data_IF_052190651363
#
_entry.id   IF_052190651363
#
_cell.length_a   1.000
_cell.length_b   1.000
_cell.length_c   1.000
_cell.angle_alpha   90.00
_cell.angle_beta   90.00
_cell.angle_gamma   90.00
#
_symmetry.space_group_name_H-M   'P 1'
#
loop_
_entity.id
_entity.type
_entity.pdbx_description
1 polymer ?
#
# COMPACT_ATOMS: atom_id res chain seq x y z
N UNK A 1 -7.62 -3.26 -24.69
CA UNK A 1 -6.31 -2.91 -24.12
C UNK A 1 -5.70 -3.07 -22.99
N UNK A 2 -4.89 -3.87 -22.52
CA UNK A 2 -4.37 -3.73 -21.25
C UNK A 2 -3.97 -2.07 -20.78
N UNK A 3 -4.11 -1.57 -19.81
CA UNK A 3 -3.54 -0.32 -19.26
C UNK A 3 -1.24 -1.04 -19.60
N UNK A 4 -1.31 0.05 -20.37
CA UNK A 4 -0.24 -0.68 -20.60
C UNK A 4 1.01 -0.53 -19.75
N UNK A 5 1.27 -1.73 -18.69
CA UNK A 5 2.10 -2.05 -17.70
C UNK A 5 3.81 -1.78 -18.52
N UNK A 6 4.28 -1.69 -19.54
CA UNK A 6 5.33 -1.14 -19.84
C UNK A 6 5.53 0.72 -19.51
N UNK A 7 4.83 0.77 -19.25
CA UNK A 7 4.72 2.48 -18.93
C UNK A 7 5.12 2.92 -17.28
N UNK A 8 4.29 1.66 -16.19
CA UNK A 8 4.24 1.75 -15.03
C UNK A 8 5.78 0.51 -14.57
N UNK A 9 6.74 1.17 -14.62
CA UNK A 9 8.48 0.16 -14.28
C UNK A 9 8.50 -0.73 -13.53
N UNK A 10 7.81 0.32 -12.18
CA UNK A 10 8.09 -0.44 -10.33
C UNK A 10 7.09 -1.64 -10.54
N UNK A 11 5.43 -1.33 -10.95
CA UNK A 11 4.61 -2.30 -10.64
C UNK A 11 5.38 -3.33 -12.13
N UNK A 12 5.45 -3.38 -12.73
CA UNK A 12 5.58 -4.24 -13.85
C UNK A 12 6.56 -4.92 -13.43
N UNK A 13 7.57 -4.36 -12.61
CA UNK A 13 9.04 -5.24 -12.24
C UNK A 13 8.48 -6.38 -10.81
N UNK A 14 7.58 -5.69 -9.86
CA UNK A 14 7.12 -6.16 -8.58
C UNK A 14 5.88 -7.50 -9.27
N UNK A 15 5.20 -7.00 -10.14
CA UNK A 15 4.47 -8.11 -10.71
C UNK A 15 4.65 -9.19 -11.49
N UNK A 16 6.10 -9.11 -11.74
CA UNK A 16 7.06 -10.26 -12.32
C UNK A 16 7.94 -10.87 -11.47
N UNK A 17 7.94 -10.43 -10.03
CA UNK A 17 8.30 -11.15 -9.21
C UNK A 17 7.44 -12.23 -7.63
N UNK A 18 5.91 -11.56 -8.63
CA UNK A 18 4.86 -12.22 -7.63
C UNK A 18 5.09 -13.65 -7.92
N UNK A 19 5.12 -15.01 -6.89
CA UNK A 19 4.59 -16.58 -7.67
C UNK A 19 3.70 -16.41 -8.20
N UNK A 20 3.73 -16.92 -9.67
CA UNK A 20 2.66 -16.71 -10.10
C UNK A 20 1.28 -17.81 -9.86
N UNK A 21 0.02 -16.68 -9.58
CA UNK A 21 -1.05 -17.32 -9.36
C UNK A 21 -1.41 -18.31 -9.96
N UNK A 22 -1.57 -17.88 -11.62
CA UNK A 22 -1.85 -18.71 -12.68
C UNK A 22 -0.83 -20.15 -12.81
N UNK A 23 -0.38 -20.22 -12.29
CA UNK A 23 0.27 -21.96 -12.53
C UNK A 23 -0.49 -22.90 -11.65
N UNK A 24 -1.91 -22.46 -11.23
CA UNK A 24 -2.16 -23.77 -10.56
C UNK A 24 -3.34 -24.55 -11.09
N UNK A 25 -4.31 -24.03 -12.20
CA UNK A 25 -5.49 -24.24 -12.73
C UNK A 25 -4.98 -24.46 -14.51
N UNK A 26 -4.07 -25.42 -15.41
CA UNK A 26 -3.90 -25.68 -16.12
C UNK A 26 -3.42 -27.99 -15.81
N UNK A 27 -4.43 -28.59 -15.17
CA UNK A 27 -4.09 -29.57 -15.09
C UNK A 27 -5.61 -30.36 -16.03
N UNK A 28 -5.10 -30.55 -17.45
CA UNK A 28 -5.85 -30.80 -18.13
C UNK A 28 -7.15 -32.26 -18.20
N UNK A 29 -7.48 -32.25 -19.42
CA UNK A 29 -7.35 -33.69 -20.43
C UNK A 29 -7.94 -33.24 -21.54
N UNK A 30 -6.97 -33.63 -22.47
CA UNK A 30 -8.01 -34.30 -23.92
C UNK A 30 -8.38 -33.21 -24.70
N UNK A 31 -7.63 -33.24 -26.27
CA UNK A 31 -7.42 -34.27 -27.26
C UNK A 31 -7.12 -33.60 -28.70
N UNK A 32 -6.69 -34.33 -29.67
CA UNK A 32 -5.43 -35.12 -30.17
C UNK A 32 -4.80 -35.32 -31.02
N UNK A 33 -4.54 -36.15 -31.12
CA UNK A 33 -3.29 -36.47 -32.50
C UNK A 33 -2.25 -35.98 -33.34
N UNK A 34 -1.31 -36.26 -33.97
CA UNK A 34 -0.36 -37.97 -33.92
C UNK A 34 0.73 -38.30 -33.36
N UNK A 35 1.67 -38.87 -33.32
CA UNK A 35 2.90 -39.54 -33.26
C UNK A 35 3.80 -38.42 -34.41
N UNK A 36 5.30 -38.70 -33.73
CA UNK A 36 5.81 -38.79 -34.48
C UNK A 36 7.33 -39.59 -33.51
N UNK A 37 8.21 -40.21 -33.62
CA UNK A 37 8.61 -41.38 -32.76
C UNK A 37 10.33 -41.82 -32.80
N UNK A 38 11.17 -40.88 -33.73
CA UNK A 38 12.80 -41.57 -34.23
C UNK A 38 13.71 -40.29 -34.24
N UNK A 39 13.98 -39.68 -33.01
CA UNK A 39 15.35 -38.69 -33.05
C UNK A 39 15.69 -38.72 -31.87
N UNK A 40 16.81 -38.74 -31.10
CA UNK A 40 17.60 -38.18 -29.96
C UNK A 40 19.09 -37.33 -30.56
N UNK A 41 19.83 -36.58 -29.54
CA UNK A 41 19.23 -35.47 -29.04
C UNK A 41 20.10 -34.36 -30.50
N UNK A 42 20.22 -33.23 -29.99
CA UNK A 42 21.58 -32.92 -29.43
C UNK A 42 21.26 -31.84 -28.06
N UNK A 43 22.63 -31.55 -27.09
CA UNK A 43 22.85 -30.73 -26.73
C UNK A 43 23.59 -29.71 -27.13
N UNK A 44 23.28 -28.61 -26.94
CA UNK A 44 24.12 -27.31 -27.30
C UNK A 44 23.16 -26.03 -26.72
N UNK A 45 23.84 -25.15 -26.11
CA UNK A 45 23.82 -23.92 -25.09
C UNK A 45 23.19 -22.77 -25.82
N UNK A 46 22.20 -22.07 -25.80
CA UNK A 46 22.18 -20.80 -25.22
C UNK A 46 20.92 -20.44 -24.89
N UNK A 47 21.21 -19.10 -24.23
CA UNK A 47 20.17 -18.20 -23.77
C UNK A 47 18.85 -18.56 -23.71
N UNK A 48 18.16 -18.48 -22.21
CA UNK A 48 16.87 -17.35 -21.73
C UNK A 48 18.14 -16.33 -20.41
N UNK A 49 18.53 -15.71 -20.96
CA UNK A 49 19.42 -14.69 -19.87
C UNK A 49 18.46 -14.09 -19.11
N UNK A 50 18.27 -14.68 -17.66
CA UNK A 50 17.43 -13.95 -16.23
C UNK A 50 18.00 -12.65 -16.05
N UNK A 51 18.23 -11.55 -16.91
CA UNK A 51 18.94 -10.67 -16.53
C UNK A 51 17.85 -9.61 -15.97
N UNK A 52 18.17 -9.16 -14.60
CA UNK A 52 17.50 -8.24 -14.11
C UNK A 52 16.93 -6.88 -14.80
N UNK A 53 15.71 -6.56 -15.26
CA UNK A 53 15.28 -5.37 -16.26
C UNK A 53 16.23 -4.05 -15.64
N UNK A 54 16.82 -2.90 -16.80
CA UNK A 54 17.69 -1.91 -16.11
C UNK A 54 16.96 -1.05 -15.23
N UNK A 55 16.03 -1.40 -14.60
CA UNK A 55 15.60 -0.34 -13.34
C UNK A 55 16.04 -0.72 -11.89
N UNK A 56 16.88 -1.92 -12.08
CA UNK A 56 17.39 -2.39 -10.60
C UNK A 56 18.76 -1.58 -10.98
N UNK A 57 19.67 -1.22 -12.01
CA UNK A 57 20.93 -0.52 -11.80
C UNK A 57 20.45 0.80 -11.06
N UNK A 58 19.32 1.15 -11.53
CA UNK A 58 18.74 3.01 -11.25
C UNK A 58 18.03 2.72 -9.92
N UNK A 59 17.78 1.67 -9.30
CA UNK A 59 17.11 1.54 -8.03
C UNK A 59 17.71 0.07 -7.28
N UNK A 60 18.48 0.70 -6.17
CA UNK A 60 19.40 -0.37 -5.50
C UNK A 60 18.39 -0.82 -4.49
N UNK A 61 18.01 -0.62 -3.87
CA UNK A 61 17.24 -1.14 -2.80
C UNK A 61 15.85 -1.79 -3.01
N UNK A 62 15.14 -1.89 -4.10
CA UNK A 62 14.19 -2.52 -4.58
C UNK A 62 14.56 -3.80 -4.76
N UNK A 63 15.93 -4.13 -4.46
CA UNK A 63 16.27 -5.89 -3.84
C UNK A 63 15.53 -6.33 -2.53
N UNK A 64 15.95 -5.39 -1.69
CA UNK A 64 15.33 -5.71 0.27
C UNK A 64 13.92 -6.12 -0.01
N UNK A 65 14.20 -7.40 0.83
CA UNK A 65 12.79 -8.37 1.36
C UNK A 65 11.72 -7.78 2.02
N UNK A 66 11.91 -6.54 2.57
CA UNK A 66 11.42 -5.98 3.68
C UNK A 66 10.61 -5.13 2.30
N UNK A 67 11.41 -3.91 1.46
CA UNK A 67 10.76 -3.73 0.84
C UNK A 67 10.07 -4.22 -0.80
N UNK A 68 10.40 -5.55 -1.07
CA UNK A 68 9.59 -6.25 -1.48
C UNK A 68 8.30 -6.94 -1.14
N UNK A 69 8.09 -7.29 0.06
CA UNK A 69 7.15 -7.45 0.95
C UNK A 69 6.19 -6.70 1.29
N UNK A 70 6.61 -5.43 0.95
CA UNK A 70 5.84 -3.95 1.38
C UNK A 70 5.13 -3.46 0.06
N UNK A 71 5.59 -3.47 -0.95
CA UNK A 71 5.09 -3.27 -1.92
C UNK A 71 4.30 -4.41 -2.87
N UNK A 72 4.83 -5.98 -2.80
CA UNK A 72 3.77 -7.09 -3.03
C UNK A 72 2.48 -6.52 -1.90
N UNK A 73 2.45 -6.52 -1.24
CA UNK A 73 1.15 -6.04 -0.03
C UNK A 73 0.46 -4.92 -0.82
N UNK A 74 0.67 -4.16 -1.04
CA UNK A 74 0.82 -2.66 -2.07
C UNK A 74 -0.10 -2.42 -3.65
N UNK A 75 0.33 -3.68 -3.68
CA UNK A 75 -0.61 -3.83 -5.56
C UNK A 75 -1.21 -5.46 -5.43
N UNK A 76 -2.01 -6.33 -4.11
CA UNK A 76 -2.56 -7.44 -4.11
C UNK A 76 -3.84 -7.15 -5.26
N UNK A 77 -4.24 -6.01 -3.91
CA UNK A 77 -5.55 -5.33 -5.27
C UNK A 77 -5.37 -5.56 -6.83
N UNK A 78 -3.82 -5.15 -7.48
CA UNK A 78 -4.10 -5.09 -8.74
C UNK A 78 -3.99 -6.25 -9.25
N UNK A 79 -3.44 -6.98 -8.89
CA UNK A 79 -3.01 -8.77 -9.28
C UNK A 79 -4.64 -9.00 -9.11
N UNK A 80 -5.40 -9.01 -8.23
CA UNK A 80 -6.39 -9.44 -7.82
C UNK A 80 -7.37 -9.02 -8.96
N UNK A 81 -7.61 -7.70 -9.30
CA UNK A 81 -8.55 -7.33 -10.67
C UNK A 81 -7.79 -7.65 -12.09
N UNK A 82 -6.65 -7.64 -12.25
CA UNK A 82 -6.49 -8.04 -13.64
C UNK A 82 -6.60 -9.40 -13.50
N UNK A 83 -6.39 -10.35 -12.54
CA UNK A 83 -6.82 -11.78 -12.68
C UNK A 83 -8.25 -12.16 -13.17
N UNK A 84 -9.15 -10.88 -12.76
CA UNK A 84 -10.84 -11.00 -13.10
C UNK A 84 -10.93 -10.19 -14.31
N UNK A 85 -10.32 -9.63 -14.92
CA UNK A 85 -10.49 -8.81 -15.72
C UNK A 85 -9.98 -9.76 -17.19
N UNK A 86 -8.67 -10.57 -16.87
CA UNK A 86 -8.66 -11.87 -17.59
C UNK A 86 -9.76 -13.13 -18.09
N UNK A 87 -10.17 -12.81 -17.02
CA UNK A 87 -11.74 -14.07 -16.80
C UNK A 87 -12.56 -13.18 -17.71
N UNK A 88 -12.69 -12.09 -18.04
CA UNK A 88 -14.01 -10.74 -18.63
C UNK A 88 -13.49 -10.90 -19.98
N UNK A 89 -11.93 -10.90 -20.71
CA UNK A 89 -11.87 -10.67 -21.69
C UNK A 89 -11.06 -9.26 -22.05
N UNK A 90 -10.78 -8.54 -23.13
CA UNK A 90 -9.84 -7.62 -23.33
C UNK A 90 -11.41 -6.56 -23.62
N UNK A 91 -10.81 -5.26 -22.93
CA UNK A 91 -11.70 -3.56 -23.20
C UNK A 91 -12.11 -4.00 -24.32
N UNK A 92 -13.47 -3.41 -24.49
CA UNK A 92 -13.84 -2.82 -25.79
C UNK A 92 -13.04 -1.66 -26.39
N UNK A 93 -13.35 -1.73 -27.62
CA UNK A 93 -13.19 -0.39 -28.84
C UNK A 93 -14.38 0.39 -28.46
N UNK A 94 -13.45 1.79 -28.39
CA UNK A 94 -14.28 3.14 -28.76
C UNK A 94 -15.70 2.78 -29.10
N UNK A 95 -15.88 2.13 -30.71
CA UNK A 95 -17.01 2.36 -31.72
C UNK A 95 -18.02 1.08 -30.87
N UNK A 96 -17.64 0.27 -30.45
CA UNK A 96 -18.62 -0.55 -29.75
C UNK A 96 -19.40 0.22 -28.41
N UNK A 97 -18.69 0.58 -27.58
CA UNK A 97 -19.09 1.65 -26.46
C UNK A 97 -20.27 3.09 -26.87
N UNK A 98 -19.63 3.48 -28.21
CA UNK A 98 -20.36 4.19 -28.28
C UNK A 98 -21.78 3.97 -29.24
N UNK A 99 -21.64 2.81 -30.08
CA UNK A 99 -22.63 2.04 -30.50
C UNK A 99 -23.70 1.67 -29.68
N UNK A 100 -22.80 1.03 -28.14
CA UNK A 100 -23.62 0.74 -26.98
C UNK A 100 -24.46 1.89 -26.46
N UNK A 101 -23.94 2.56 -26.33
CA UNK A 101 -24.34 4.37 -25.81
C UNK A 101 -25.73 5.07 -26.94
N UNK A 102 -25.40 4.81 -28.20
CA UNK A 102 -26.58 5.11 -28.89
C UNK A 102 -27.33 4.23 -28.88
N UNK A 103 -27.47 3.16 -28.94
CA UNK A 103 -28.07 1.87 -29.08
C UNK A 103 -29.45 2.29 -27.76
N UNK A 104 -28.49 2.14 -26.47
CA UNK A 104 -29.68 2.69 -25.05
C UNK A 104 -30.32 3.73 -25.34
N UNK A 105 -29.65 4.83 -25.89
CA UNK A 105 -30.78 5.99 -26.50
C UNK A 105 -31.89 5.36 -27.30
N UNK A 106 -31.50 4.95 -28.50
CA UNK A 106 -32.56 4.25 -29.21
C UNK A 106 -33.65 4.08 -28.50
N UNK A 107 -33.58 3.05 -27.87
CA UNK A 107 -34.37 1.91 -26.63
C UNK A 107 -34.93 2.88 -25.90
N UNK A 108 -34.21 3.67 -25.10
CA UNK A 108 -35.31 4.70 -24.39
C UNK A 108 -35.96 5.65 -25.05
N UNK A 109 -35.72 5.89 -26.07
CA UNK A 109 -36.87 6.70 -26.96
C UNK A 109 -37.93 5.92 -28.21
N UNK A 110 -37.21 4.66 -27.82
CA UNK A 110 -38.73 3.43 -27.94
C UNK A 110 -39.55 3.36 -26.86
N UNK A 111 -38.87 3.07 -26.22
CA UNK A 111 -39.54 2.71 -24.73
C UNK A 111 -40.59 4.04 -24.82
N UNK A 112 -40.39 4.98 -24.45
CA UNK A 112 -40.96 6.42 -24.61
C UNK A 112 -42.05 6.86 -24.99
N UNK A 113 -42.33 6.40 -26.53
CA UNK A 113 -43.35 6.08 -27.36
C UNK A 113 -44.21 5.36 -27.23
N UNK A 114 -43.68 4.10 -27.22
CA UNK A 114 -44.60 2.91 -26.58
C UNK A 114 -45.47 3.04 -25.62
N UNK A 115 -44.57 3.84 -24.42
CA UNK A 115 -45.72 3.87 -23.01
C UNK A 115 -46.45 4.91 -23.80
N UNK A 116 -46.31 6.38 -24.02
CA UNK A 116 -47.29 7.16 -24.71
C UNK A 116 -47.94 6.96 -25.29
N UNK A 117 -48.02 6.06 -26.11
CA UNK A 117 -49.09 5.04 -27.58
C UNK A 117 -49.87 4.23 -26.25
N UNK A 118 -49.38 3.70 -25.19
CA UNK A 118 -50.06 2.36 -24.43
C UNK A 118 -51.17 3.67 -23.72
N UNK A 119 -50.80 4.42 -22.82
CA UNK A 119 -51.46 5.39 -22.27
C UNK A 119 -52.56 6.50 -22.93
N UNK A 120 -52.45 6.63 -24.23
CA UNK A 120 -53.60 7.14 -24.80
C UNK A 120 -54.35 5.47 -25.51
N UNK A 121 -54.26 4.98 -25.16
CA UNK A 121 -55.33 3.90 -26.18
C UNK A 121 -56.52 3.71 -24.88
N UNK A 122 -57.82 4.15 -25.80
CA UNK A 122 -58.89 4.01 -25.48
C UNK A 122 -59.57 2.82 -24.74
N UNK A 123 -60.30 2.64 -23.92
CA UNK A 123 -61.10 1.19 -23.24
C UNK A 123 -61.67 0.93 -24.39
N UNK A 124 -61.39 -0.76 -25.14
CA UNK A 124 -62.43 -1.66 -25.46
C UNK A 124 -64.16 -1.26 -25.26
N UNK A 125 -64.64 -1.26 -25.79
CA UNK A 125 -66.58 -1.46 -25.74
C UNK A 125 -66.55 -2.71 -24.98
N UNK A 126 -67.62 -3.06 -24.17
CA UNK A 126 -67.83 -4.24 -23.22
C UNK A 126 -66.74 -4.80 -22.70
N UNK A 127 -65.61 -3.98 -22.05
CA UNK A 127 -64.64 -4.85 -21.09
C UNK A 127 -64.59 -3.67 -19.82
N UNK A 128 -64.54 -4.91 -17.93
CA UNK A 128 -65.04 -4.01 -17.12
C UNK A 128 -63.40 -3.43 -16.75
N UNK A 129 -63.51 -2.18 -16.44
CA UNK A 129 -62.43 -0.85 -15.80
C UNK A 129 -61.61 -1.92 -14.90
N UNK A 130 -61.60 -2.09 -14.08
CA UNK A 130 -60.80 -3.39 -13.68
C UNK A 130 -59.59 -4.56 -14.64
N UNK A 131 -60.48 -4.73 -15.11
CA UNK A 131 -60.00 -6.13 -16.23
C UNK A 131 -58.89 -5.02 -16.99
N UNK A 132 -59.32 -4.14 -17.95
CA UNK A 132 -58.64 -3.53 -18.77
C UNK A 132 -57.62 -2.56 -18.37
N UNK A 133 -57.80 -1.92 -16.47
CA UNK A 133 -56.74 -1.41 -16.18
C UNK A 133 -55.30 -2.49 -15.39
N UNK A 134 -55.86 -3.66 -15.85
CA UNK A 134 -54.82 -5.05 -15.08
C UNK A 134 -54.35 -5.02 -16.60
N UNK A 135 -54.75 -5.11 -17.65
CA UNK A 135 -54.17 -5.87 -18.87
C UNK A 135 -53.34 -4.48 -19.48
N UNK A 136 -53.53 -3.12 -19.07
CA UNK A 136 -52.58 -2.07 -19.59
C UNK A 136 -51.55 -1.68 -18.49
N UNK A 137 -51.65 -2.52 -17.62
CA UNK A 137 -50.25 -2.78 -16.64
C UNK A 137 -49.53 -3.99 -16.49
N UNK A 138 -50.28 -5.09 -17.73
CA UNK A 138 -49.33 -5.93 -17.93
C UNK A 138 -48.36 -5.89 -18.81
N UNK A 139 -49.12 -4.93 -20.14
CA UNK A 139 -48.91 -4.79 -21.28
C UNK A 139 -47.28 -3.77 -21.16
N UNK A 140 -47.95 -2.68 -19.71
CA UNK A 140 -46.84 -1.96 -19.83
C UNK A 140 -45.64 -2.13 -18.92
N UNK A 141 -45.52 -3.64 -18.11
CA UNK A 141 -44.83 -3.89 -17.62
C UNK A 141 -44.08 -4.91 -19.16
N UNK A 142 -45.05 -5.65 -19.25
CA UNK A 142 -44.03 -6.28 -20.60
C UNK A 142 -42.67 -5.48 -21.53
N UNK A 143 -44.02 -4.15 -21.47
CA UNK A 143 -42.56 -3.62 -22.85
C UNK A 143 -41.57 -2.62 -21.99
N UNK A 144 -41.60 -2.31 -20.83
CA UNK A 144 -40.19 -2.05 -19.76
C UNK A 144 -39.67 -3.59 -19.64
N UNK A 145 -40.25 -4.73 -19.58
CA UNK A 145 -39.19 -5.91 -19.23
C UNK A 145 -38.50 -6.30 -20.70
N UNK A 146 -39.68 -5.90 -22.02
CA UNK A 146 -38.77 -6.24 -23.09
C UNK A 146 -37.33 -5.23 -23.40
N UNK A 147 -37.62 -3.54 -23.29
CA UNK A 147 -36.33 -2.95 -23.12
C UNK A 147 -35.66 -2.73 -22.10
N UNK A 148 -35.75 -3.51 -21.34
CA UNK A 148 -34.25 -3.68 -19.91
C UNK A 148 -33.85 -4.99 -20.45
N UNK A 149 -34.67 -6.30 -21.36
CA UNK A 149 -33.84 -7.14 -21.60
C UNK A 149 -32.69 -6.97 -23.02
N UNK A 150 -33.29 -6.00 -23.86
CA UNK A 150 -32.87 -5.46 -25.25
C UNK A 150 -31.08 -4.74 -24.74
N UNK A 151 -31.59 -3.83 -23.47
CA UNK A 151 -30.57 -3.02 -22.60
C UNK A 151 -29.39 -3.99 -22.06
N UNK A 152 -30.00 -5.08 -21.86
CA UNK A 152 -29.00 -5.93 -21.22
C UNK A 152 -27.24 -6.01 -21.50
N UNK A 153 -27.43 -6.07 -23.14
CA UNK A 153 -26.34 -6.55 -23.67
C UNK A 153 -25.27 -5.16 -23.68
N UNK A 154 -25.90 -4.12 -24.07
CA UNK A 154 -25.52 -2.45 -23.63
C UNK A 154 -24.52 -2.73 -22.52
N UNK A 155 -25.97 -2.60 -21.50
CA UNK A 155 -24.58 -2.63 -20.43
C UNK A 155 -23.98 -3.26 -20.06
N UNK A 156 -23.87 -4.50 -20.40
CA UNK A 156 -22.49 -5.59 -20.20
C UNK A 156 -21.53 -4.67 -20.58
N UNK A 157 -21.43 -4.31 -21.52
CA UNK A 157 -20.49 -3.76 -22.95
C UNK A 157 -20.15 -2.37 -22.38
N UNK A 158 -20.93 -1.84 -21.59
CA UNK A 158 -20.15 -0.36 -20.48
C UNK A 158 -19.65 -0.70 -19.54
N UNK A 159 -20.19 -1.75 -18.90
CA UNK A 159 -19.79 -2.22 -17.62
C UNK A 159 -18.67 -2.82 -17.71
N UNK A 160 -18.28 -3.58 -18.70
CA UNK A 160 -16.73 -3.72 -19.05
C UNK A 160 -15.67 -3.26 -18.79
N UNK A 161 -16.63 -1.90 -19.97
CA UNK A 161 -15.54 -0.64 -20.35
C UNK A 161 -15.16 0.45 -18.91
N UNK A 162 -15.88 0.22 -18.36
CA UNK A 162 -16.18 0.77 -16.81
C UNK A 162 -14.99 -0.14 -16.04
N UNK A 163 -14.87 -1.13 -15.89
CA UNK A 163 -14.03 -2.08 -14.98
C UNK A 163 -12.90 -1.93 -15.84
N UNK A 164 -12.77 -2.05 -16.89
CA UNK A 164 -11.26 -1.67 -17.52
C UNK A 164 -10.35 -0.13 -17.29
N UNK A 165 -11.60 0.95 -17.45
CA UNK A 165 -11.02 2.06 -16.78
C UNK A 165 -10.62 2.39 -15.45
N UNK A 166 -11.68 1.79 -14.07
CA UNK A 166 -11.37 1.51 -13.28
C UNK A 166 -10.23 0.69 -12.17
N UNK A 167 -9.67 -0.25 -13.51
CA UNK A 167 -8.27 -0.96 -13.33
C UNK A 167 -7.45 -0.23 -13.84
N UNK A 168 -7.71 0.87 -15.11
CA UNK A 168 -6.50 1.79 -15.59
C UNK A 168 -5.97 2.86 -14.70
N UNK A 169 -7.05 3.22 -13.89
CA UNK A 169 -6.63 4.39 -12.22
C UNK A 169 -6.08 3.50 -11.45
N UNK A 170 -6.69 2.29 -10.94
CA UNK A 170 -6.30 1.28 -10.03
C UNK A 170 -4.45 1.21 -10.23
N UNK A 171 -4.14 0.81 -11.31
CA UNK A 171 -2.29 0.81 -11.54
C UNK A 171 -1.93 1.62 -12.01
N UNK A 172 -2.45 3.37 -12.25
CA UNK A 172 -1.30 4.34 -11.97
C UNK A 172 -1.68 4.43 -10.34
N UNK A 173 -2.29 4.47 -9.58
CA UNK A 173 -2.17 4.53 -8.18
C UNK A 173 -1.67 3.87 -7.58
N UNK A 174 -1.57 2.48 -8.18
CA UNK A 174 -0.71 1.69 -7.37
C UNK A 174 1.13 2.10 -7.76
N UNK A 175 1.08 2.08 -8.88
CA UNK A 175 2.94 2.84 -9.26
C UNK A 175 3.00 4.08 -7.68
N UNK A 176 1.96 5.01 -8.10
CA UNK A 176 2.33 6.27 -7.04
C UNK A 176 2.38 5.63 -6.12
N UNK A 177 1.94 4.86 -5.29
CA UNK A 177 2.23 4.21 -4.28
C UNK A 177 3.59 3.08 -3.79
N UNK A 178 3.82 2.65 -4.89
CA UNK A 178 5.31 1.98 -5.25
C UNK A 178 6.22 2.88 -5.22
N UNK A 179 5.99 4.05 -6.10
CA UNK A 179 6.76 4.59 -5.66
C UNK A 179 7.22 5.41 -4.34
N UNK A 180 6.30 5.89 -3.83
CA UNK A 180 6.24 6.24 -2.09
C UNK A 180 6.65 5.27 -1.60
N UNK A 181 6.79 3.92 -1.42
CA UNK A 181 7.38 2.65 -0.46
C UNK A 181 9.17 3.22 -1.11
N UNK A 182 9.33 2.97 -2.06
CA UNK A 182 10.64 3.19 -2.78
C UNK A 182 11.71 4.43 -2.09
N UNK A 183 10.44 5.69 -2.06
CA UNK A 183 11.31 7.06 -1.97
C UNK A 183 11.46 6.90 -0.06
N UNK A 184 10.21 6.44 0.85
CA UNK A 184 10.82 5.87 2.06
C UNK A 184 11.87 5.37 2.35
N UNK A 185 11.87 3.74 1.50
CA UNK A 185 13.18 2.71 2.15
C UNK A 185 14.35 3.47 1.68
N UNK A 186 14.63 4.54 0.77
CA UNK A 186 15.21 5.29 0.57
C UNK A 186 16.37 6.15 1.63
N UNK A 187 14.74 7.24 1.57
CA UNK A 187 15.37 7.91 3.33
C UNK A 187 15.14 7.05 4.24
N UNK A 188 15.31 5.76 4.92
CA UNK A 188 15.92 4.55 5.41
C UNK A 188 17.27 4.44 4.98
N UNK A 189 17.91 4.57 3.57
CA UNK A 189 19.17 3.86 3.67
C UNK A 189 20.32 5.07 3.02
N UNK A 190 19.78 6.56 2.98
CA UNK A 190 20.35 7.40 3.20
C UNK A 190 21.38 7.47 4.64
N UNK A 191 22.04 6.76 4.97
CA UNK A 191 22.66 6.93 6.34
C UNK A 191 23.88 7.64 6.36
N UNK A 192 23.21 8.83 6.65
CA UNK A 192 24.03 10.14 6.81
C UNK A 192 22.71 11.85 7.40
N UNK A 193 22.45 11.51 8.35
CA UNK A 193 21.96 12.46 9.71
C UNK A 193 20.40 11.88 9.54
N UNK A 194 20.04 11.30 10.43
CA UNK A 194 18.40 10.87 11.22
C UNK A 194 17.63 12.25 11.42
N UNK A 195 16.60 12.27 10.24
CA UNK A 195 15.26 13.52 10.54
C UNK A 195 15.25 13.65 11.32
N UNK A 196 15.56 14.64 12.69
CA UNK A 196 15.18 14.87 13.78
C UNK A 196 13.41 16.20 14.06
N UNK A 197 12.69 15.40 13.87
CA UNK A 197 11.44 15.95 13.99
C UNK A 197 11.44 15.36 15.57
N UNK A 198 12.64 16.58 15.86
CA UNK A 198 12.26 16.92 17.55
C UNK A 198 11.19 17.45 18.04
N UNK A 199 10.86 16.63 19.04
CA UNK A 199 9.49 17.03 19.81
C UNK A 199 9.72 18.71 20.23
N UNK A 200 9.02 19.83 19.71
CA UNK A 200 9.07 20.95 20.12
C UNK A 200 9.78 21.50 21.41
N UNK A 201 9.05 20.71 22.40
CA UNK A 201 9.25 20.71 23.66
C UNK A 201 10.85 20.43 24.32
N UNK A 202 11.43 19.48 23.15
CA UNK A 202 12.54 18.92 23.44
C UNK A 202 13.76 20.20 22.97
N UNK A 203 13.47 20.77 21.93
CA UNK A 203 13.55 21.96 21.53
C UNK A 203 14.05 23.14 22.09
N UNK A 204 12.94 23.53 22.88
CA UNK A 204 13.07 24.64 23.77
C UNK A 204 13.47 24.52 24.94
N UNK A 205 13.98 23.25 25.88
CA UNK A 205 14.73 22.50 26.29
C UNK A 205 16.41 22.90 26.12
N UNK A 206 16.81 22.17 24.82
CA UNK A 206 17.70 22.64 24.52
C UNK A 206 18.22 24.18 24.00
N UNK A 207 17.26 24.63 23.57
CA UNK A 207 17.79 26.46 23.64
C UNK A 207 17.66 27.00 25.03
N UNK A 208 16.88 26.75 25.74
CA UNK A 208 16.74 27.32 27.56
C UNK A 208 17.98 26.79 27.89
N UNK A 209 18.58 25.11 27.80
CA UNK A 209 20.35 24.72 28.30
C UNK A 209 21.14 25.16 27.27
N UNK A 210 21.22 26.41 26.27
CA UNK A 210 22.63 27.11 26.17
C UNK A 210 22.30 28.57 26.85
N UNK A 211 21.52 28.62 27.51
CA UNK A 211 21.33 30.56 27.83
C UNK A 211 21.04 30.13 29.45
N UNK A 212 20.73 28.87 30.35
CA UNK A 212 21.51 28.63 31.39
C UNK A 212 22.05 27.43 31.43
N UNK A 213 22.76 27.26 32.88
CA UNK A 213 22.97 25.76 32.75
C UNK A 213 22.03 24.72 33.73
N UNK A 214 21.14 24.17 32.92
CA UNK A 214 20.13 23.31 33.38
C UNK A 214 20.69 21.92 33.97
N UNK A 215 20.43 22.14 35.17
CA UNK A 215 20.99 21.30 36.33
C UNK A 215 19.97 19.91 36.15
N UNK A 216 18.92 19.82 36.06
CA UNK A 216 17.57 18.89 36.12
C UNK A 216 16.82 19.07 34.56
N UNK A 217 16.35 18.26 34.22
CA UNK A 217 15.36 17.93 33.39
C UNK A 217 14.63 17.12 33.20
N UNK A 218 12.90 17.42 33.39
CA UNK A 218 11.55 16.39 32.99
C UNK A 218 11.20 16.12 31.91
N UNK A 219 11.40 15.01 31.39
CA UNK A 219 11.01 14.46 30.13
C UNK A 219 9.77 13.20 30.42
N UNK A 220 9.59 13.18 31.58
CA UNK A 220 8.41 11.97 31.96
C UNK A 220 6.93 12.47 31.02
N UNK A 221 6.48 10.56 30.35
CA UNK A 221 5.13 10.81 30.02
C UNK A 221 5.01 11.61 29.02
N UNK A 222 6.04 11.58 27.99
CA UNK A 222 5.91 13.03 26.59
C UNK A 222 5.70 12.10 25.33
N UNK A 223 5.68 10.70 25.24
CA UNK A 223 5.61 9.81 24.03
C UNK A 223 6.65 10.06 23.43
N UNK A 224 7.70 10.50 24.05
CA UNK A 224 9.05 10.34 23.37
C UNK A 224 9.83 9.19 22.43
N UNK A 225 10.10 9.29 21.48
CA UNK A 225 10.80 8.28 20.73
C UNK A 225 12.20 8.02 20.35
N UNK A 226 12.65 9.06 20.59
CA UNK A 226 14.24 9.76 20.22
C UNK A 226 14.64 10.74 21.11
N UNK A 227 15.89 10.92 21.47
CA UNK A 227 16.43 12.06 21.99
C UNK A 227 17.34 12.80 20.78
N UNK A 228 17.73 14.21 20.83
CA UNK A 228 18.40 14.71 19.89
C UNK A 228 19.90 14.68 20.18
N UNK A 229 20.91 14.44 19.64
CA UNK A 229 22.12 14.29 19.46
C UNK A 229 22.44 15.73 20.68
N UNK A 230 21.98 16.43 19.77
CA UNK A 230 22.82 17.74 20.79
C UNK A 230 22.08 17.84 22.50
N UNK A 231 21.12 16.93 22.65
CA UNK A 231 20.87 16.67 24.09
C UNK A 231 22.68 16.46 25.12
N UNK A 232 23.56 15.78 23.85
CA UNK A 232 24.49 15.23 24.90
C UNK A 232 25.65 16.22 24.76
N UNK A 233 24.91 17.51 24.49
CA UNK A 233 26.14 18.76 24.96
C UNK A 233 26.12 19.67 26.04
N UNK A 234 25.11 19.11 26.53
CA UNK A 234 24.41 20.10 28.18
C UNK A 234 25.50 19.75 28.82
N UNK A 235 26.49 20.49 29.55
CA UNK A 235 27.55 19.93 30.27
C UNK A 235 27.68 20.37 31.79
N UNK A 236 26.50 20.82 31.79
CA UNK A 236 25.42 20.98 33.52
C UNK A 236 24.73 19.90 33.99
N UNK A 237 24.15 18.80 33.34
CA UNK A 237 23.01 18.32 33.37
C UNK A 237 23.32 17.43 34.69
N UNK A 238 22.72 17.20 35.88
CA UNK A 238 22.94 16.27 37.30
C UNK A 238 21.38 15.40 37.15
N UNK A 239 20.30 15.34 36.90
CA UNK A 239 19.11 14.77 36.93
C UNK A 239 18.57 14.34 35.59
N UNK A 240 18.23 13.32 34.73
CA UNK A 240 17.85 13.44 33.67
C UNK A 240 16.72 12.20 33.86
N UNK A 241 15.44 13.15 33.71
CA UNK A 241 14.12 11.66 33.53
C UNK A 241 13.41 11.88 31.81
N UNK A 242 13.43 10.88 31.62
CA UNK A 242 13.16 10.23 30.46
C UNK A 242 11.78 9.03 30.71
N UNK A 243 11.45 8.81 31.52
CA UNK A 243 10.43 7.59 32.42
C UNK A 243 9.53 7.68 31.39
N UNK A 244 8.53 6.50 31.05
CA UNK A 244 7.51 6.44 30.47
C UNK A 244 7.35 7.22 28.98
N UNK A 245 8.38 6.69 27.96
CA UNK A 245 8.03 7.44 27.08
C UNK A 245 8.25 6.21 25.95
N UNK A 246 8.70 6.16 24.71
CA UNK A 246 8.32 5.15 23.66
C UNK A 246 9.96 4.85 23.38
N UNK A 247 10.91 5.05 23.95
CA UNK A 247 12.23 4.82 23.51
C UNK A 247 12.60 3.30 23.41
N UNK A 248 13.34 3.74 21.96
CA UNK A 248 13.57 2.03 21.68
C UNK A 248 15.10 2.04 21.17
N UNK A 249 15.69 2.82 21.28
CA UNK A 249 17.28 3.38 21.67
C UNK A 249 17.59 4.64 22.04
N UNK A 250 18.76 5.01 22.83
CA UNK A 250 19.53 6.05 23.46
C UNK A 250 20.44 5.83 22.56
N UNK A 251 20.95 7.36 21.94
CA UNK A 251 21.53 8.06 21.32
C UNK A 251 23.35 7.94 22.30
N UNK A 252 24.14 7.69 21.45
CA UNK A 252 25.56 7.85 22.09
C UNK A 252 25.87 8.89 22.48
N UNK A 253 25.51 10.19 22.12
CA UNK A 253 25.76 11.28 22.38
C UNK A 253 25.71 11.45 23.91
N UNK A 254 24.46 10.90 24.15
CA UNK A 254 24.29 10.96 26.03
C UNK A 254 25.69 10.80 26.98
N UNK A 255 26.71 10.10 26.39
CA UNK A 255 27.56 9.66 26.94
C UNK A 255 28.59 11.35 27.43
N UNK A 256 28.33 12.42 26.42
CA UNK A 256 28.38 13.88 27.12
C UNK A 256 28.05 14.27 28.11
N UNK A 257 27.60 13.87 28.94
CA UNK A 257 26.49 14.55 30.08
C UNK A 257 27.43 13.85 31.05
N UNK A 258 28.56 14.44 30.85
CA UNK A 258 29.74 14.18 32.09
C UNK A 258 29.52 14.45 33.41
N UNK A 259 28.76 15.01 34.17
CA UNK A 259 28.67 15.42 35.39
C UNK A 259 27.13 14.75 35.73
N UNK A 260 26.32 14.01 35.36
CA UNK A 260 24.92 13.38 34.38
C UNK A 260 25.25 12.09 36.36
N UNK A 261 24.71 12.43 37.52
CA UNK A 261 24.31 11.55 38.57
C UNK A 261 23.12 10.59 38.63
N UNK A 262 22.15 11.22 38.08
CA UNK A 262 20.91 10.49 37.82
C UNK A 262 20.42 10.30 36.62
N UNK A 263 20.35 9.24 35.88
CA UNK A 263 19.16 8.82 34.55
C UNK A 263 18.17 7.45 35.05
N UNK A 264 17.08 8.51 34.51
CA UNK A 264 15.95 7.46 34.51
C UNK A 264 15.21 7.09 33.29
N UNK A 265 15.57 6.15 32.60
CA UNK A 265 14.90 5.67 31.53
C UNK A 265 13.66 4.63 31.76
N UNK A 266 13.26 4.26 32.86
CA UNK A 266 12.02 3.39 33.03
C UNK A 266 11.03 3.50 32.33
N UNK A 267 10.31 2.57 31.83
CA UNK A 267 9.03 2.23 31.61
C UNK A 267 9.16 2.69 30.18
N UNK A 268 10.27 2.34 29.21
CA UNK A 268 10.25 2.34 27.87
C UNK A 268 10.32 1.13 26.69
N UNK A 269 10.76 1.14 25.65
CA UNK A 269 11.14 -0.16 24.64
C UNK A 269 12.49 -0.38 24.66
N UNK A 270 13.55 0.27 25.62
CA UNK A 270 14.56 -0.50 25.25
C UNK A 270 15.05 -2.02 25.11
N UNK A 271 15.48 -2.01 23.99
CA UNK A 271 16.15 -3.23 23.78
C UNK A 271 17.84 -3.98 24.45
N UNK A 272 18.30 -2.68 24.20
CA UNK A 272 19.69 -2.62 24.65
C UNK A 272 19.71 -1.16 25.02
N UNK A 273 21.31 -1.07 25.98
CA UNK A 273 21.66 0.01 26.18
C UNK A 273 22.99 0.73 25.43
N UNK A 274 23.81 1.88 24.63
CA UNK A 274 24.77 1.75 24.21
C UNK A 274 25.96 1.52 24.98
N UNK A 275 27.22 1.31 24.50
CA UNK A 275 28.14 1.01 24.96
C UNK A 275 28.63 2.66 26.02
N UNK A 276 28.38 3.55 25.47
CA UNK A 276 28.60 4.89 25.72
C UNK A 276 28.13 5.05 26.91
N UNK A 277 27.37 4.62 27.46
CA UNK A 277 26.93 4.46 28.80
C UNK A 277 27.68 4.57 29.79
N UNK A 278 28.85 3.47 29.67
CA UNK A 278 29.52 3.89 30.99
C UNK A 278 30.85 4.65 30.76
N UNK A 279 30.42 5.83 29.65
CA UNK A 279 31.74 6.92 29.99
C UNK A 279 30.76 8.06 30.91
N UNK A 280 29.66 7.24 31.79
CA UNK A 280 28.75 8.69 32.49
C UNK A 280 29.23 7.78 33.66
N UNK A 281 31.07 8.74 34.08
CA UNK A 281 31.70 8.42 35.35
C UNK A 281 30.97 8.65 36.46
N UNK A 282 30.34 10.03 36.72
CA UNK A 282 29.44 10.48 37.84
C UNK A 282 28.20 9.66 38.02
N UNK A 283 27.51 8.97 37.04
CA UNK A 283 26.21 8.05 37.22
C UNK A 283 25.80 7.21 38.56
N UNK A 284 25.75 7.89 39.88
CA UNK A 284 24.96 7.19 41.04
C UNK A 284 23.78 6.23 41.07
N UNK A 285 22.67 6.73 39.67
CA UNK A 285 21.44 5.89 39.68
C UNK A 285 21.58 5.94 38.82
N UNK A 286 20.63 5.05 38.06
CA UNK A 286 20.63 3.87 36.61
C UNK A 286 19.58 3.74 36.92
N UNK A 287 17.81 4.14 36.96
CA UNK A 287 16.62 3.28 36.12
C UNK A 287 16.10 2.69 34.72
N UNK A 288 16.20 1.61 34.62
CA UNK A 288 16.01 1.00 33.17
C UNK A 288 15.03 -0.09 33.51
N UNK A 289 14.43 0.06 34.91
CA UNK A 289 12.91 -1.05 34.33
C UNK A 289 11.84 -0.87 33.84
N UNK A 290 11.36 -1.70 33.35
CA UNK A 290 10.17 -1.57 32.79
C UNK A 290 10.65 -1.82 31.03
N UNK A 291 12.03 -1.85 31.01
CA UNK A 291 12.17 -1.97 29.41
C UNK A 291 12.02 -3.26 28.96
N UNK A 292 12.40 -3.41 27.86
CA UNK A 292 13.03 -4.88 27.06
C UNK A 292 14.21 -5.47 26.99
N UNK A 293 15.24 -5.12 28.03
CA UNK A 293 16.53 -5.34 28.02
C UNK A 293 17.15 -6.75 27.92
N UNK A 294 17.40 -7.15 27.06
CA UNK A 294 17.95 -9.08 27.51
C UNK A 294 18.97 -8.78 28.36
N UNK A 295 19.75 -7.49 28.02
CA UNK A 295 21.50 -7.82 28.70
C UNK A 295 21.80 -6.23 28.94
N UNK A 296 22.74 -6.16 29.77
CA UNK A 296 23.55 -4.87 29.81
C UNK A 296 24.79 -4.91 29.37
N UNK A 297 25.32 -3.36 29.02
CA UNK A 297 26.29 -3.16 28.12
C UNK A 297 27.35 -4.06 29.72
N UNK A 298 28.50 -4.27 28.80
CA UNK A 298 29.61 -4.40 29.64
C UNK A 298 30.59 -3.44 30.11
N UNK A 299 30.58 -1.92 29.55
CA UNK A 299 30.77 -0.69 29.85
C UNK A 299 30.06 -0.62 30.84
N UNK A 300 29.08 -0.76 31.28
CA UNK A 300 28.54 -0.32 32.92
C UNK A 300 29.53 0.16 34.35
N UNK A 301 30.54 -1.13 34.11
CA UNK A 301 31.96 -1.43 34.79
C UNK A 301 32.16 -0.21 35.07
N UNK A 302 32.15 0.84 34.52
CA UNK A 302 33.09 1.53 34.49
C UNK A 302 32.34 2.92 35.03
N UNK A 303 31.02 3.50 35.39
CA UNK A 303 29.92 4.02 36.09
C UNK A 303 30.62 3.36 37.73
N UNK A 304 30.58 4.88 38.45
CA UNK A 304 31.18 4.87 39.77
C UNK A 304 30.40 4.99 40.96
#
# INVERSE_FOLDING_TARGET
MDPNLKSYPLLSYVLSRLPSISSRLQSSPSSDTPFDLEQPPPIDAASSSTAPPPIVDQMPHLSHPKVLASMTHAIYDVAQTRSVLQTLGPRPDHESVDMAHHKLAEIDSNLSKSLEELVLSPRPEGVDQAEWRANLADKEQQIRQQAEQEKSMCKSILQLDEMHEAYGKLVKQAEERLVKIYEKAGEVADDSEPVEETNPEVVGILEEAQGKGLERVDLCGRKLRYLPEAFGKISGLLSLNLSGNQFEVIPDSLAGLEKLEELNVSSNLLESLPDSIGLLQNLKILDVSGNKLNALPDSICYCR
#
